data_IF_722582995364
#
_entry.id   IF_722582995364
#
_cell.length_a   1.000
_cell.length_b   1.000
_cell.length_c   1.000
_cell.angle_alpha   90.00
_cell.angle_beta   90.00
_cell.angle_gamma   90.00
#
_symmetry.space_group_name_H-M   'P 1'
#
loop_
_entity.id
_entity.type
_entity.pdbx_description
1 polymer ?
#
# COMPACT_ATOMS: atom_id res chain seq x y z
N UNK A 1 -10.17 -47.72 30.90
CA UNK A 1 -9.69 -47.75 29.52
C UNK A 1 -10.50 -46.94 29.03
N UNK A 2 -9.74 -45.13 28.89
CA UNK A 2 -10.79 -44.17 28.51
C UNK A 2 -10.00 -44.42 26.72
N UNK A 3 -11.76 -44.11 26.52
CA UNK A 3 -11.35 -44.41 24.57
C UNK A 3 -11.18 -43.90 23.71
N UNK A 4 -9.96 -43.74 22.39
CA UNK A 4 -9.38 -43.52 22.15
C UNK A 4 -9.94 -42.31 21.23
N UNK A 5 -11.13 -42.12 21.64
CA UNK A 5 -12.75 -41.21 20.60
C UNK A 5 -12.78 -40.17 20.96
N UNK A 6 -12.45 -39.40 22.32
CA UNK A 6 -12.98 -38.56 23.04
C UNK A 6 -12.28 -37.21 22.55
N UNK A 7 -10.80 -37.18 22.21
CA UNK A 7 -10.22 -36.14 21.20
C UNK A 7 -10.04 -36.01 19.71
N UNK A 8 -11.56 -36.04 18.92
CA UNK A 8 -12.05 -34.85 17.85
C UNK A 8 -11.51 -33.93 18.19
N UNK A 9 -10.57 -33.02 18.79
CA UNK A 9 -10.29 -31.76 19.20
C UNK A 9 -10.56 -31.09 18.05
N UNK A 10 -12.42 -30.03 17.36
CA UNK A 10 -12.65 -29.66 16.55
C UNK A 10 -11.51 -28.74 15.76
N UNK A 11 -10.90 -29.25 15.18
CA UNK A 11 -9.38 -28.44 14.37
C UNK A 11 -9.77 -26.78 13.47
N UNK A 12 -9.34 -25.68 14.03
CA UNK A 12 -9.75 -24.72 13.42
C UNK A 12 -8.58 -24.44 12.45
N UNK A 13 -9.61 -23.92 11.41
CA UNK A 13 -8.34 -23.53 10.26
C UNK A 13 -7.51 -22.41 10.88
N UNK A 14 -6.33 -22.11 10.66
CA UNK A 14 -5.13 -21.43 10.85
C UNK A 14 -5.56 -19.69 11.05
N UNK A 15 -5.88 -19.30 9.52
CA UNK A 15 -6.43 -18.30 9.01
C UNK A 15 -8.05 -17.46 10.00
N UNK A 16 -8.63 -18.42 10.55
CA UNK A 16 -9.97 -18.10 11.39
C UNK A 16 -9.46 -17.76 12.87
N UNK A 17 -8.64 -19.00 13.45
CA UNK A 17 -7.79 -19.16 14.44
C UNK A 17 -7.04 -17.67 15.02
N UNK A 18 -5.87 -17.49 14.47
CA UNK A 18 -5.65 -16.20 14.27
C UNK A 18 -6.40 -14.78 14.08
N UNK A 19 -7.10 -14.95 13.36
CA UNK A 19 -8.50 -13.86 13.57
C UNK A 19 -9.30 -13.92 14.37
N UNK A 20 -9.96 -14.89 15.52
CA UNK A 20 -10.46 -14.90 16.53
C UNK A 20 -9.53 -14.65 17.87
N UNK A 21 -8.12 -15.26 18.15
CA UNK A 21 -7.55 -14.95 18.76
C UNK A 21 -7.36 -13.64 19.01
N UNK A 22 -7.38 -12.64 17.46
CA UNK A 22 -7.44 -11.59 17.98
C UNK A 22 -5.62 -11.06 17.61
N UNK A 23 -5.14 -12.23 17.38
CA UNK A 23 -3.36 -11.65 16.68
C UNK A 23 -3.51 -11.34 15.27
N UNK A 24 -4.40 -11.34 14.60
CA UNK A 24 -4.63 -10.14 13.51
C UNK A 24 -5.92 -9.38 13.16
N UNK A 25 -5.68 -8.40 12.68
CA UNK A 25 -7.26 -7.55 12.74
C UNK A 25 -8.32 -7.81 12.16
N UNK A 26 -7.81 -8.63 10.99
CA UNK A 26 -9.26 -9.37 10.26
C UNK A 26 -8.74 -10.52 10.05
N UNK A 27 -9.65 -11.88 9.38
CA UNK A 27 -9.55 -12.31 8.83
C UNK A 27 -8.43 -12.64 7.32
N UNK A 28 -8.46 -11.49 6.70
CA UNK A 28 -7.58 -11.30 5.34
C UNK A 28 -6.66 -10.66 6.17
N UNK A 29 -6.16 -10.37 6.93
CA UNK A 29 -4.75 -9.79 7.54
C UNK A 29 -3.74 -11.28 8.15
N UNK A 30 -5.14 -12.18 8.90
CA UNK A 30 -4.60 -13.42 9.23
C UNK A 30 -3.50 -14.32 8.18
N UNK A 31 -4.59 -14.23 6.96
CA UNK A 31 -4.46 -14.93 6.10
C UNK A 31 -3.23 -14.57 5.46
N UNK A 32 -3.18 -13.11 4.75
CA UNK A 32 -2.02 -12.58 4.18
C UNK A 32 -0.33 -12.95 5.35
N UNK A 33 -0.49 -12.93 6.36
CA UNK A 33 0.54 -13.03 7.22
C UNK A 33 1.05 -14.33 7.28
N UNK A 34 0.37 -15.41 7.36
CA UNK A 34 0.18 -17.15 6.87
C UNK A 34 1.06 -16.80 5.82
N UNK A 35 0.41 -16.44 4.71
CA UNK A 35 0.91 -16.98 3.24
C UNK A 35 2.55 -16.19 2.96
N UNK A 36 3.10 -15.22 3.94
CA UNK A 36 4.18 -14.81 4.20
C UNK A 36 5.41 -14.82 5.00
N UNK A 37 5.06 -16.00 5.59
CA UNK A 37 5.44 -17.17 6.85
C UNK A 37 5.77 -16.24 8.07
N UNK A 38 4.89 -15.36 8.59
CA UNK A 38 4.62 -14.76 9.75
C UNK A 38 4.02 -15.42 10.68
N UNK A 39 3.63 -16.40 10.59
CA UNK A 39 2.93 -16.96 11.67
C UNK A 39 3.70 -18.43 12.14
N UNK A 40 3.88 -18.44 13.24
CA UNK A 40 4.23 -19.59 13.48
C UNK A 40 3.24 -20.32 14.13
N UNK A 41 3.16 -22.04 14.57
CA UNK A 41 2.52 -23.24 15.05
C UNK A 41 3.49 -23.76 15.58
N UNK A 42 3.07 -23.88 17.27
CA UNK A 42 3.98 -24.81 17.73
C UNK A 42 5.46 -24.76 17.42
N UNK A 43 6.22 -23.43 17.00
CA UNK A 43 7.43 -23.37 17.19
C UNK A 43 7.94 -22.90 15.54
N UNK A 44 6.95 -23.83 14.72
CA UNK A 44 7.42 -24.05 12.81
C UNK A 44 6.35 -23.22 12.40
N UNK A 45 7.46 -22.13 11.49
CA UNK A 45 6.55 -21.52 10.27
C UNK A 45 5.86 -21.65 9.26
N UNK A 46 4.55 -21.63 9.39
CA UNK A 46 3.39 -21.68 8.34
C UNK A 46 2.98 -20.93 7.17
N UNK A 47 3.09 -21.46 6.28
CA UNK A 47 2.56 -20.93 5.17
C UNK A 47 1.38 -20.95 4.23
N UNK A 48 0.40 -21.90 5.06
CA UNK A 48 -0.70 -22.16 4.47
C UNK A 48 -1.76 -21.72 5.39
N UNK A 49 -2.97 -20.59 5.00
CA UNK A 49 -3.89 -20.36 5.88
C UNK A 49 -4.78 -21.31 6.74
N UNK A 50 -5.06 -22.76 5.44
CA UNK A 50 -6.10 -23.29 5.77
C UNK A 50 -5.63 -24.89 6.44
N UNK A 51 -4.61 -24.31 6.86
CA UNK A 51 -4.17 -25.47 7.61
C UNK A 51 -4.84 -25.44 9.15
N UNK A 52 -5.36 -26.82 9.08
CA UNK A 52 -6.46 -26.96 9.98
C UNK A 52 -5.37 -27.50 11.20
N UNK A 53 -5.52 -26.42 12.66
CA UNK A 53 -4.35 -26.95 13.91
C UNK A 53 -5.54 -26.83 14.72
N UNK A 54 -4.94 -27.48 15.90
CA UNK A 54 -6.08 -27.42 17.56
C UNK A 54 -6.08 -26.21 18.01
N UNK A 55 -7.18 -26.25 18.31
CA UNK A 55 -7.59 -24.86 18.82
C UNK A 55 -6.62 -24.03 19.98
N UNK A 56 -5.66 -25.44 20.60
CA UNK A 56 -4.96 -24.87 21.82
C UNK A 56 -3.48 -24.49 21.36
N UNK A 57 -3.13 -25.07 19.97
CA UNK A 57 -1.67 -24.87 19.47
C UNK A 57 -1.37 -23.48 19.78
N UNK A 58 0.15 -23.29 20.11
CA UNK A 58 0.87 -21.86 20.10
C UNK A 58 0.61 -21.29 18.75
N UNK A 59 0.31 -20.36 18.93
CA UNK A 59 0.42 -19.34 17.71
C UNK A 59 1.50 -17.87 18.05
N UNK A 60 2.28 -17.46 17.08
CA UNK A 60 2.80 -16.21 17.27
C UNK A 60 2.39 -15.86 15.95
N UNK A 61 2.86 -14.53 16.01
CA UNK A 61 2.45 -13.70 14.83
C UNK A 61 3.85 -12.96 14.74
N UNK A 62 4.82 -12.51 13.77
CA UNK A 62 5.48 -11.94 14.31
C UNK A 62 5.82 -11.25 12.43
N UNK A 63 4.26 -10.18 12.01
CA UNK A 63 4.57 -9.68 11.16
C UNK A 63 4.41 -7.56 11.54
N UNK A 64 5.44 -7.48 10.54
CA UNK A 64 5.78 -5.90 10.48
C UNK A 64 4.54 -5.04 10.47
N UNK A 65 3.67 -5.76 9.52
CA UNK A 65 2.84 -4.95 8.66
C UNK A 65 1.57 -4.88 9.89
N UNK A 66 1.55 -5.61 10.66
CA UNK A 66 0.68 -5.84 11.63
C UNK A 66 0.31 -4.51 12.28
N UNK A 67 1.24 -3.32 12.26
CA UNK A 67 0.36 -1.89 13.00
C UNK A 67 -0.07 -0.90 12.14
N UNK A 68 0.68 -1.65 11.08
CA UNK A 68 -0.16 -0.59 9.72
C UNK A 68 -1.34 -1.20 9.44
N UNK A 69 -2.53 0.08 9.27
CA UNK A 69 -3.91 -0.30 8.75
C UNK A 69 -3.72 -0.81 7.31
N UNK A 70 -2.68 -0.69 6.80
CA UNK A 70 -2.29 -1.71 5.42
C UNK A 70 -0.78 -1.59 5.12
N UNK A 71 -0.94 -2.98 4.62
CA UNK A 71 0.94 -3.55 4.44
C UNK A 71 1.51 -2.40 3.44
N UNK A 72 0.24 -1.41 2.48
CA UNK A 72 1.28 -0.45 1.51
C UNK A 72 1.68 0.37 2.11
N UNK A 73 1.60 0.58 3.90
CA UNK A 73 2.38 1.72 4.34
C UNK A 73 4.05 0.89 4.33
N UNK A 74 4.38 -0.33 4.52
CA UNK A 74 5.47 -0.89 4.27
C UNK A 74 6.59 -0.52 2.84
N UNK A 75 5.75 -0.17 1.99
CA UNK A 75 6.04 0.22 0.92
C UNK A 75 6.63 1.56 0.40
N UNK A 76 5.84 3.15 1.08
CA UNK A 76 6.12 4.06 0.94
C UNK A 76 7.27 4.07 2.29
N UNK A 77 7.36 3.34 3.52
CA UNK A 77 8.48 3.50 4.18
C UNK A 77 9.42 2.67 3.89
N UNK A 78 10.02 1.95 3.09
CA UNK A 78 10.92 1.90 1.84
C UNK A 78 11.07 3.27 0.95
N UNK A 79 10.35 3.39 0.45
CA UNK A 79 10.48 4.44 -0.74
C UNK A 79 11.28 5.74 0.10
N UNK A 80 10.27 5.92 1.10
CA UNK A 80 11.27 7.05 2.08
C UNK A 80 12.59 6.70 2.51
N UNK A 81 12.92 5.89 3.08
CA UNK A 81 13.84 5.59 3.26
C UNK A 81 15.15 5.31 1.96
N UNK A 82 14.66 5.05 0.93
CA UNK A 82 15.52 4.34 0.02
C UNK A 82 15.63 5.49 -0.84
N UNK A 83 15.07 6.76 -1.04
CA UNK A 83 15.74 7.67 -1.36
C UNK A 83 15.42 9.02 -0.71
N UNK A 84 15.86 8.69 0.59
CA UNK A 84 16.13 9.86 2.10
C UNK A 84 15.21 10.48 1.51
N UNK A 85 14.15 10.99 1.76
CA UNK A 85 13.10 11.46 1.96
C UNK A 85 12.31 11.85 3.42
N UNK A 86 12.76 13.39 3.54
CA UNK A 86 12.21 13.94 4.97
C UNK A 86 11.00 14.09 4.86
N UNK A 87 10.20 13.55 5.94
CA UNK A 87 8.46 14.25 5.55
C UNK A 87 7.93 15.07 6.63
N UNK A 88 9.22 15.29 7.82
CA UNK A 88 8.79 15.50 8.95
C UNK A 88 8.13 17.28 8.50
N UNK A 89 6.94 17.85 9.53
CA UNK A 89 6.29 19.10 9.04
C UNK A 89 5.94 19.68 7.42
N UNK A 90 6.08 18.56 7.12
CA UNK A 90 5.50 18.94 5.33
C UNK A 90 3.89 18.39 5.17
N UNK A 91 3.29 19.03 4.10
CA UNK A 91 2.25 19.24 4.04
C UNK A 91 1.77 18.02 2.32
N UNK A 92 1.75 16.74 2.85
CA UNK A 92 1.02 15.99 1.88
C UNK A 92 -0.14 15.86 1.27
N UNK A 93 -0.09 15.82 -0.38
CA UNK A 93 -1.31 14.72 -0.81
C UNK A 93 -1.37 13.20 -0.86
N UNK A 94 -2.07 12.79 -0.61
CA UNK A 94 -1.66 10.86 -0.45
C UNK A 94 -2.84 10.71 -1.71
N UNK A 95 -2.81 10.24 -2.64
CA UNK A 95 -3.30 10.37 -3.86
C UNK A 95 -3.71 8.61 -4.06
N UNK A 96 -5.05 8.25 -3.79
CA UNK A 96 -5.38 6.43 -3.77
C UNK A 96 -5.20 6.69 -2.11
N UNK A 97 -5.60 6.94 -1.50
CA UNK A 97 -5.42 6.51 0.36
C UNK A 97 -5.82 5.43 1.03
N UNK A 98 -7.09 4.93 0.52
CA UNK A 98 -7.72 4.09 0.47
C UNK A 98 -7.76 4.02 1.43
N UNK A 99 -7.52 2.94 2.55
CA UNK A 99 -7.28 2.13 3.85
C UNK A 99 -6.72 3.33 4.40
N UNK A 100 -5.53 3.89 4.03
CA UNK A 100 -4.49 4.94 4.84
C UNK A 100 -3.57 4.57 5.09
N UNK A 101 -2.93 3.43 4.35
CA UNK A 101 -1.54 2.80 4.34
C UNK A 101 -0.50 3.87 4.38
N UNK A 102 -0.31 4.72 3.52
CA UNK A 102 0.21 5.77 3.56
C UNK A 102 0.12 7.10 4.07
N UNK A 103 -0.64 7.31 3.93
CA UNK A 103 -0.90 8.41 4.88
C UNK A 103 -0.74 7.92 6.35
N UNK A 104 -1.28 7.09 7.13
CA UNK A 104 -0.24 6.81 8.51
C UNK A 104 1.14 6.53 8.37
N UNK A 105 1.89 6.33 7.53
CA UNK A 105 3.15 6.50 7.56
C UNK A 105 3.78 8.00 7.50
N UNK A 106 3.20 8.75 6.63
CA UNK A 106 3.33 9.95 6.76
C UNK A 106 3.24 10.63 8.25
N UNK A 107 1.99 10.96 8.73
CA UNK A 107 1.81 10.60 10.14
C UNK A 107 2.57 10.34 11.13
N UNK A 108 3.07 9.07 11.12
CA UNK A 108 3.92 8.79 12.01
C UNK A 108 5.58 9.25 11.65
N UNK A 109 5.74 9.53 10.55
CA UNK A 109 6.88 10.32 10.38
C UNK A 109 7.09 11.48 10.50
N UNK A 110 5.66 12.31 10.90
CA UNK A 110 6.26 13.45 11.87
C UNK A 110 5.52 14.21 10.67
N UNK A 111 4.70 13.74 9.30
CA UNK A 111 3.94 15.63 8.32
C UNK A 111 2.90 15.81 9.73
N UNK A 112 2.57 17.06 9.05
CA UNK A 112 2.31 18.27 9.76
C UNK A 112 0.82 18.10 9.19
N UNK A 113 0.42 17.81 8.17
CA UNK A 113 -0.98 17.24 7.50
C UNK A 113 -0.75 16.57 6.24
N UNK A 114 -1.85 15.88 6.00
CA UNK A 114 -2.13 14.61 4.97
C UNK A 114 -3.16 15.04 4.22
N UNK A 115 -3.22 15.68 3.25
CA UNK A 115 -4.61 15.65 2.68
C UNK A 115 -5.20 14.27 1.29
N UNK A 116 -5.85 13.41 2.37
CA UNK A 116 -5.85 12.26 1.76
C UNK A 116 -7.15 12.10 0.42
N UNK A 117 -6.99 11.78 -0.69
CA UNK A 117 -8.19 11.82 -1.62
C UNK A 117 -8.21 9.87 -2.09
N UNK A 118 -8.90 9.77 -1.95
CA UNK A 118 -9.59 8.44 -2.80
C UNK A 118 -11.03 8.49 -3.80
N UNK A 119 -11.33 7.57 -4.74
CA UNK A 119 -12.78 7.71 -6.06
C UNK A 119 -13.73 6.90 -5.11
N UNK A 120 -12.82 5.74 -4.21
CA UNK A 120 -14.01 5.48 -3.13
C UNK A 120 -14.46 6.17 -2.02
N UNK A 121 -15.68 5.32 -1.62
CA UNK A 121 -16.25 6.09 0.00
C UNK A 121 -16.09 4.83 0.95
N UNK A 122 -15.97 5.72 2.49
CA UNK A 122 -16.13 4.48 3.81
C UNK A 122 -14.81 3.86 3.84
N UNK A 123 -13.43 3.51 3.17
CA UNK A 123 -12.93 2.80 2.97
C UNK A 123 -11.10 3.15 4.14
N UNK A 124 -11.34 4.75 4.56
CA UNK A 124 -10.25 5.42 5.45
C UNK A 124 -10.28 4.54 6.88
N UNK A 125 -9.24 3.74 7.43
CA UNK A 125 -9.85 3.31 8.85
C UNK A 125 -10.27 4.28 9.28
N UNK A 126 -10.91 4.05 10.46
CA UNK A 126 -11.41 4.58 11.78
C UNK A 126 -10.43 5.64 12.07
N UNK A 127 -8.98 5.55 12.91
CA UNK A 127 -8.02 5.66 13.14
C UNK A 127 -7.33 7.00 12.43
N UNK A 128 -7.50 6.93 11.08
CA UNK A 128 -6.44 7.71 10.73
C UNK A 128 -7.42 8.81 9.85
N UNK A 129 -8.87 8.06 9.51
CA UNK A 129 -10.06 9.39 9.56
C UNK A 129 -10.07 10.35 10.52
N UNK A 130 -9.81 9.83 12.23
CA UNK A 130 -9.69 10.42 13.03
C UNK A 130 -8.93 11.73 13.51
N UNK A 131 -8.17 11.82 12.98
CA UNK A 131 -6.35 12.08 13.02
C UNK A 131 -6.57 13.49 12.69
N UNK A 132 -6.54 14.69 13.59
CA UNK A 132 -7.01 16.09 13.41
C UNK A 132 -5.57 16.81 12.02
N UNK A 133 -4.47 16.13 11.47
CA UNK A 133 -3.39 16.43 10.58
C UNK A 133 -4.52 15.92 9.01
N UNK A 134 -5.39 14.92 9.16
CA UNK A 134 -5.81 14.44 8.10
C UNK A 134 -7.01 15.23 7.67
N UNK A 135 -6.88 15.81 5.91
CA UNK A 135 -8.26 15.83 5.41
C UNK A 135 -8.83 15.12 4.70
N UNK A 136 -10.28 14.42 4.61
CA UNK A 136 -10.44 13.38 3.67
C UNK A 136 -11.41 13.80 2.64
N UNK A 137 -11.04 13.44 1.51
CA UNK A 137 -11.71 13.89 0.21
C UNK A 137 -12.04 12.63 -0.68
N UNK A 138 -13.28 12.00 -0.66
CA UNK A 138 -13.78 11.03 -1.05
C UNK A 138 -14.82 11.10 -2.14
N UNK A 139 -14.74 10.30 -3.25
CA UNK A 139 -15.40 10.36 -4.38
C UNK A 139 -15.15 11.16 -5.58
N UNK A 140 -13.74 11.64 -5.20
CA UNK A 140 -13.13 12.37 -6.23
C UNK A 140 -12.29 11.50 -6.66
N UNK A 141 -12.07 11.69 -8.50
CA UNK A 141 -11.02 11.18 -9.41
C UNK A 141 -9.76 12.12 -9.64
N UNK A 142 -8.92 11.57 -9.35
CA UNK A 142 -7.64 12.07 -9.12
C UNK A 142 -7.31 12.84 -10.81
N UNK A 143 -7.87 13.09 -11.79
CA UNK A 143 -7.72 13.06 -12.85
C UNK A 143 -8.62 14.62 -13.10
N UNK A 144 -9.54 15.01 -11.81
CA UNK A 144 -10.79 15.94 -11.98
C UNK A 144 -9.83 16.79 -10.45
N UNK A 145 -9.06 16.55 -10.12
CA UNK A 145 -8.76 17.14 -8.61
C UNK A 145 -7.91 19.05 -9.47
N UNK A 146 -8.50 19.57 -8.38
CA UNK A 146 -8.10 20.99 -8.68
C UNK A 146 -7.94 21.72 -7.32
N UNK A 147 -7.70 22.75 -7.19
CA UNK A 147 -7.05 23.80 -6.18
C UNK A 147 -8.20 23.95 -5.00
N UNK A 148 -9.58 24.10 -5.32
CA UNK A 148 -10.38 23.97 -4.71
C UNK A 148 -10.93 23.18 -3.94
N UNK A 149 -10.76 21.54 -4.44
CA UNK A 149 -10.52 20.63 -3.71
C UNK A 149 -9.91 20.34 -2.63
N UNK A 150 -8.52 20.92 -2.47
CA UNK A 150 -7.47 21.10 -1.89
C UNK A 150 -7.41 21.33 -0.23
N UNK A 151 -9.11 22.18 -0.19
CA UNK A 151 -9.84 22.61 0.87
C UNK A 151 -8.71 23.80 1.82
N UNK A 152 -7.76 24.50 0.82
CA UNK A 152 -7.05 25.76 1.47
C UNK A 152 -5.62 25.12 1.45
N UNK A 153 -5.66 24.16 1.82
CA UNK A 153 -4.18 23.32 1.47
C UNK A 153 -2.83 23.31 0.40
N UNK A 154 -1.71 24.20 0.58
CA UNK A 154 -0.68 23.53 -0.37
C UNK A 154 0.08 22.87 -0.01
N UNK A 155 0.50 21.66 -0.91
CA UNK A 155 1.75 20.94 -0.69
C UNK A 155 2.95 20.65 -1.31
N UNK A 156 3.85 20.38 0.00
CA UNK A 156 5.02 19.78 -1.09
C UNK A 156 5.39 18.31 -0.75
N UNK A 157 4.54 17.78 -0.39
CA UNK A 157 4.67 16.00 -0.46
C UNK A 157 3.77 15.13 -1.36
N UNK A 158 3.94 14.92 -2.19
CA UNK A 158 3.25 13.67 -3.10
C UNK A 158 3.02 12.70 -2.93
N UNK A 159 2.35 11.57 -2.55
CA UNK A 159 2.13 10.60 -2.64
C UNK A 159 1.28 9.89 -3.76
N UNK A 160 1.47 8.62 -3.93
CA UNK A 160 0.55 7.79 -4.87
C UNK A 160 0.53 6.47 -5.16
N UNK A 161 -0.68 5.93 -4.81
CA UNK A 161 -0.91 4.24 -5.01
C UNK A 161 -2.56 3.91 -5.36
N UNK A 162 -2.43 4.34 -6.58
CA UNK A 162 -3.75 3.93 -7.31
C UNK A 162 -4.00 2.37 -7.75
N UNK A 163 -4.77 2.20 -8.03
CA UNK A 163 -5.73 1.09 -8.91
C UNK A 163 -6.11 1.19 -10.13
N UNK A 164 -5.92 0.32 -10.94
CA UNK A 164 -6.84 0.18 -12.07
C UNK A 164 -6.65 1.56 -13.15
N UNK A 165 -5.71 2.46 -13.10
CA UNK A 165 -5.60 3.54 -13.56
C UNK A 165 -4.14 4.03 -13.83
N UNK A 166 -3.58 4.38 -15.08
CA UNK A 166 -2.14 4.30 -15.28
C UNK A 166 -2.36 6.05 -14.55
N UNK A 167 -0.99 6.03 -14.01
CA UNK A 167 -0.32 7.16 -13.31
C UNK A 167 -0.15 8.30 -14.08
N UNK A 168 0.06 8.23 -15.17
CA UNK A 168 0.05 8.85 -16.56
C UNK A 168 -1.10 9.68 -16.98
N UNK A 169 -2.65 9.11 -16.29
CA UNK A 169 -3.47 9.39 -16.55
C UNK A 169 -4.24 10.24 -14.96
N UNK A 170 -3.96 9.73 -13.43
CA UNK A 170 -4.20 10.34 -12.51
C UNK A 170 -3.60 11.19 -12.36
N UNK A 171 -2.09 11.66 -12.80
CA UNK A 171 -1.23 12.23 -11.67
C UNK A 171 -0.84 13.75 -12.08
N UNK A 172 -1.05 13.93 -13.41
CA UNK A 172 -1.40 15.72 -13.85
C UNK A 172 -1.95 16.68 -13.31
N UNK A 173 -2.86 16.67 -12.68
CA UNK A 173 -3.29 17.56 -12.11
C UNK A 173 -2.57 18.08 -10.39
N UNK A 174 -2.50 16.84 -10.23
CA UNK A 174 -1.67 16.63 -8.67
C UNK A 174 -0.29 17.34 -8.95
N UNK A 175 0.67 16.99 -10.20
CA UNK A 175 2.21 17.32 -10.45
C UNK A 175 1.91 18.53 -10.73
N UNK A 176 0.89 19.25 -11.00
CA UNK A 176 0.60 20.86 -11.38
C UNK A 176 0.48 21.48 -10.24
N UNK A 177 -0.23 21.34 -9.50
CA UNK A 177 -0.94 21.46 -7.72
C UNK A 177 0.40 21.74 -7.03
N UNK A 178 1.06 20.86 -7.13
CA UNK A 178 2.50 20.78 -6.25
C UNK A 178 3.19 22.04 -6.08
N UNK A 179 3.75 22.47 -4.83
CA UNK A 179 4.54 22.85 -4.63
C UNK A 179 6.28 23.18 -5.44
N UNK A 180 6.40 24.17 -5.84
CA UNK A 180 8.23 24.32 -6.21
C UNK A 180 9.03 23.93 -5.16
N UNK A 181 9.99 22.66 -5.25
CA UNK A 181 10.72 22.22 -4.51
C UNK A 181 9.78 20.78 -3.92
N UNK A 182 8.79 20.61 -4.36
CA UNK A 182 7.56 19.19 -3.72
C UNK A 182 8.76 18.06 -3.96
N UNK A 183 8.35 16.90 -3.35
CA UNK A 183 8.78 15.80 -3.79
C UNK A 183 7.52 15.08 -4.07
N UNK A 184 7.81 13.83 -4.60
CA UNK A 184 6.92 12.80 -5.26
C UNK A 184 7.96 11.37 -4.75
N UNK A 185 6.25 10.47 -4.14
CA UNK A 185 6.85 9.15 -3.87
C UNK A 185 5.37 8.00 -4.92
N UNK A 186 6.04 7.49 -5.43
CA UNK A 186 5.16 6.84 -5.89
C UNK A 186 5.22 5.04 -6.60
N UNK A 187 4.09 4.49 -6.31
CA UNK A 187 4.03 3.08 -6.42
C UNK A 187 3.47 2.65 -7.68
N UNK A 188 4.48 2.52 -8.77
CA UNK A 188 4.98 1.61 -9.84
C UNK A 188 3.59 0.06 -9.97
N UNK A 189 2.80 0.12 -10.64
CA UNK A 189 2.14 -1.18 -10.56
C UNK A 189 2.15 -0.90 -11.99
N UNK A 190 2.84 -2.25 -12.35
CA UNK A 190 3.45 -2.35 -14.19
C UNK A 190 2.12 -2.78 -14.93
N UNK A 191 1.27 -3.69 -14.31
CA UNK A 191 -0.13 -4.32 -14.67
C UNK A 191 -0.95 -3.27 -14.93
N UNK A 192 -1.01 -2.35 -14.75
CA UNK A 192 -1.82 -0.57 -14.81
C UNK A 192 -1.53 0.07 -15.68
N UNK A 193 0.17 -0.03 -16.35
CA UNK A 193 0.51 0.61 -17.06
C UNK A 193 1.13 0.24 -18.15
N UNK A 194 0.77 -1.46 -18.23
CA UNK A 194 1.22 -2.08 -19.57
C UNK A 194 0.59 -2.32 -20.75
N UNK A 195 -1.11 -1.53 -20.62
CA UNK A 195 -2.10 -1.82 -21.65
C UNK A 195 -2.59 -2.92 -21.58
N UNK A 196 -4.05 -3.12 -22.21
CA UNK A 196 -4.95 -4.15 -22.35
C UNK A 196 -4.28 -5.14 -22.67
N UNK A 197 -3.71 -5.32 -23.71
CA UNK A 197 -2.76 -6.50 -24.67
C UNK A 197 -1.51 -7.06 -23.68
N UNK A 198 -0.97 -6.46 -23.03
CA UNK A 198 -0.03 -6.67 -22.54
C UNK A 198 -0.27 -7.93 -21.14
N UNK A 199 -1.67 -7.98 -20.43
CA UNK A 199 -2.20 -8.40 -19.30
C UNK A 199 -3.17 -9.44 -19.20
N UNK A 200 -2.61 -10.84 -18.75
CA UNK A 200 -3.26 -11.85 -18.58
C UNK A 200 -4.57 -12.30 -18.20
N UNK A 201 -5.73 -13.14 -18.20
CA UNK A 201 -7.56 -13.33 -18.11
C UNK A 201 -6.90 -13.11 -16.15
N UNK A 202 -5.84 -13.40 -15.42
CA UNK A 202 -5.70 -13.30 -13.90
C UNK A 202 -5.55 -12.21 -13.64
N UNK A 203 -4.86 -10.93 -14.41
CA UNK A 203 -4.60 -9.50 -14.01
C UNK A 203 -2.80 -9.42 -13.83
N UNK A 204 -2.27 -10.64 -14.26
CA UNK A 204 -0.74 -10.30 -13.85
C UNK A 204 -0.67 -10.25 -15.23
N UNK A 205 1.00 -9.31 -15.54
CA UNK A 205 1.50 -9.56 -16.20
C UNK A 205 1.71 -10.72 -17.73
N UNK A 206 1.49 -10.75 -18.71
CA UNK A 206 1.78 -12.00 -19.52
C UNK A 206 3.25 -12.23 -19.53
N UNK A 207 4.18 -11.24 -19.56
CA UNK A 207 5.39 -11.53 -19.84
C UNK A 207 6.46 -10.61 -18.42
N UNK A 208 5.95 -11.43 -17.19
CA UNK A 208 6.41 -10.79 -15.97
C UNK A 208 7.98 -9.84 -16.09
N UNK A 209 8.74 -10.50 -17.34
CA UNK A 209 10.37 -9.64 -17.14
C UNK A 209 10.31 -8.49 -18.17
N UNK A 210 8.74 -7.87 -18.48
CA UNK A 210 8.36 -6.81 -18.83
C UNK A 210 8.30 -5.22 -17.79
N UNK A 211 8.88 -5.96 -16.48
CA UNK A 211 8.29 -4.96 -15.39
C UNK A 211 8.97 -3.82 -15.11
N UNK A 212 10.54 -4.39 -15.28
CA UNK A 212 11.18 -3.01 -15.01
C UNK A 212 11.34 -1.96 -15.88
N UNK A 213 10.96 -2.70 -17.18
CA UNK A 213 11.05 -1.84 -18.56
C UNK A 213 9.55 -0.54 -18.71
N UNK A 214 8.27 -1.09 -18.12
CA UNK A 214 7.48 -0.44 -17.43
C UNK A 214 7.67 0.83 -16.70
N UNK A 215 8.74 0.31 -15.14
CA UNK A 215 8.92 1.19 -14.25
C UNK A 215 9.82 2.49 -15.17
N UNK A 216 10.86 2.06 -16.37
CA UNK A 216 11.71 3.26 -16.30
C UNK A 216 10.98 4.01 -17.55
N UNK A 217 9.98 3.40 -18.40
CA UNK A 217 9.02 4.35 -18.99
C UNK A 217 8.19 5.23 -18.60
N UNK A 218 7.78 4.82 -16.75
CA UNK A 218 6.93 5.79 -16.69
C UNK A 218 7.87 6.80 -15.73
N UNK A 219 9.25 6.36 -14.90
CA UNK A 219 10.06 7.32 -14.75
C UNK A 219 10.65 8.25 -15.98
N UNK A 220 10.95 7.89 -16.83
CA UNK A 220 11.15 8.87 -18.24
C UNK A 220 10.01 9.75 -18.19
N UNK A 221 8.57 9.19 -18.48
CA UNK A 221 7.34 10.16 -18.38
C UNK A 221 7.33 11.36 -17.39
N UNK A 222 7.68 10.87 -15.98
CA UNK A 222 7.67 11.49 -15.20
C UNK A 222 8.63 13.02 -15.23
N UNK A 223 9.82 12.52 -15.64
CA UNK A 223 10.71 13.37 -15.78
C UNK A 223 10.58 14.43 -17.24
N UNK A 224 10.02 13.99 -17.95
CA UNK A 224 8.99 14.81 -19.28
C UNK A 224 7.69 15.83 -18.20
N UNK A 225 7.28 15.37 -17.40
CA UNK A 225 6.21 16.82 -16.71
C UNK A 225 7.06 17.74 -16.33
N UNK A 226 6.38 18.91 -16.70
CA UNK A 226 7.18 20.18 -16.42
C UNK A 226 7.23 20.64 -15.09
N UNK A 227 8.82 21.12 -14.69
CA UNK A 227 9.95 21.33 -13.44
C UNK A 227 9.61 19.78 -12.63
N UNK A 228 9.58 18.83 -13.06
CA UNK A 228 9.66 17.64 -12.91
C UNK A 228 10.57 16.92 -12.96
N UNK A 229 11.36 16.38 -12.11
CA UNK A 229 12.88 15.35 -11.94
C UNK A 229 11.99 13.72 -11.35
N UNK A 230 12.72 12.62 -11.72
CA UNK A 230 12.58 11.51 -12.22
C UNK A 230 13.71 11.00 -11.52
N UNK A 231 13.72 9.92 -10.54
CA UNK A 231 14.88 8.90 -9.91
C UNK A 231 14.42 7.83 -10.64
N UNK A 232 15.62 6.79 -10.55
CA UNK A 232 15.60 5.02 -10.79
C UNK A 232 14.31 4.61 -10.38
N UNK A 233 13.49 4.13 -10.59
CA UNK A 233 12.97 2.98 -9.92
C UNK A 233 13.68 1.76 -9.36
N UNK A 234 12.90 1.70 -7.87
CA UNK A 234 13.60 0.27 -7.14
C UNK A 234 12.40 -0.55 -6.94
N UNK A 235 12.50 -1.63 -6.97
CA UNK A 235 11.49 -3.05 -6.93
C UNK A 235 11.00 -2.87 -5.22
N UNK A 236 9.49 -2.94 -5.55
CA UNK A 236 9.12 -2.67 -3.97
C UNK A 236 9.56 -3.76 -2.97
N UNK A 237 9.28 -4.04 -1.77
CA UNK A 237 9.99 -4.29 -0.53
C UNK A 237 8.72 -5.73 -0.30
N UNK A 238 7.44 -5.33 -1.10
CA UNK A 238 6.36 -6.79 -0.90
C UNK A 238 5.95 -6.54 -2.16
N UNK A 239 5.22 -7.68 -2.44
CA UNK A 239 4.62 -7.76 -4.03
C UNK A 239 2.84 -7.65 -4.08
N UNK A 240 2.76 -7.10 -4.85
CA UNK A 240 1.08 -6.85 -4.76
C UNK A 240 -0.35 -7.47 -4.66
N UNK A 241 -1.02 -7.84 -3.47
CA UNK A 241 -2.03 -8.43 -3.21
C UNK A 241 -2.10 -9.32 -3.85
N UNK A 242 -2.29 -9.64 -5.29
CA UNK A 242 -2.34 -10.08 -6.73
C UNK A 242 -1.43 -11.27 -6.62
N UNK A 243 -0.19 -11.03 -6.26
CA UNK A 243 1.22 -11.45 -6.89
C UNK A 243 2.16 -10.87 -7.83
N UNK A 244 1.22 -9.44 -8.01
CA UNK A 244 2.56 -8.62 -9.10
C UNK A 244 3.64 -8.11 -8.65
N UNK A 245 4.91 -8.05 -9.16
CA UNK A 245 5.82 -7.43 -8.74
C UNK A 245 5.69 -6.02 -9.11
N UNK A 246 5.75 -4.74 -7.83
CA UNK A 246 5.61 -3.47 -8.08
C UNK A 246 6.95 -3.07 -7.85
N UNK A 247 6.84 -1.49 -8.16
CA UNK A 247 8.68 -0.22 -8.25
C UNK A 247 8.14 0.30 -7.15
N UNK A 248 9.25 1.30 -7.12
CA UNK A 248 8.93 2.41 -6.00
C UNK A 248 9.83 3.51 -6.99
N UNK A 249 9.17 4.54 -7.38
CA UNK A 249 9.83 5.68 -8.04
C UNK A 249 9.81 6.44 -7.25
N UNK A 250 10.88 7.91 -6.64
CA UNK A 250 10.88 9.26 -6.48
C UNK A 250 11.11 10.22 -7.31
N UNK A 251 10.11 11.37 -7.73
CA UNK A 251 10.54 12.55 -8.14
C UNK A 251 10.32 14.42 -7.12
N UNK A 252 11.44 15.11 -7.75
CA UNK A 252 11.17 16.35 -7.08
C UNK A 252 11.01 17.69 -8.34
N UNK A 253 9.83 18.14 -8.08
CA UNK A 253 9.53 19.48 -8.93
C UNK A 253 10.52 20.42 -8.16
N UNK A 254 11.32 21.24 -9.23
CA UNK A 254 12.78 22.09 -9.33
C UNK A 254 12.37 23.62 -10.23
#
# INVERSE_FOLDING_TARGET
MASTEEQHLSRVRLDILVSDRGLAASRARARDAILRGHVRVDGLVVTKPSLNVPPESEIVLDDPAADYVSRAGLKLEAALEAFAIDVTGRTALDVGASTGGFTEVLLRRGAAHVVAIDVGHGQLHPRIRADARVTVIEGLNARDLDEDDLAGHRFDLLVCDVSFISMKLALPPALELAEPGADGVFLIKPQFEAGKDAIAKNGLLRDPESAPAIAEDLASWLGSQPDWTARTPIPSPIEGGDGNKEFLMAGAKR
#
